data_IF_715375885779
#
_entry.id   IF_715375885779
#
_cell.length_a   1.000
_cell.length_b   1.000
_cell.length_c   1.000
_cell.angle_alpha   90.00
_cell.angle_beta   90.00
_cell.angle_gamma   90.00
#
_symmetry.space_group_name_H-M   'P 1'
#
loop_
_entity.id
_entity.type
_entity.pdbx_description
1 polymer ?
#
# COMPACT_ATOMS: atom_id res chain seq x y z
N UNK A 1 -21.88 10.93 21.72
CA UNK A 1 -21.19 10.96 20.75
C UNK A 1 -20.92 9.64 20.24
N UNK A 2 -21.11 8.60 19.07
CA UNK A 2 -20.86 7.64 18.52
C UNK A 2 -19.52 7.55 18.81
N UNK A 3 -18.58 6.97 19.25
CA UNK A 3 -17.16 6.83 18.74
C UNK A 3 -17.01 6.04 17.16
N UNK A 4 -17.25 6.17 16.25
CA UNK A 4 -16.99 5.65 14.96
C UNK A 4 -15.53 5.26 15.06
N UNK A 5 -15.41 3.58 14.51
CA UNK A 5 -13.84 3.08 14.73
C UNK A 5 -13.52 3.68 13.38
N UNK A 6 -12.09 3.87 13.63
CA UNK A 6 -11.75 3.95 12.39
C UNK A 6 -11.49 2.91 11.42
N UNK A 7 -10.82 2.75 9.95
CA UNK A 7 -11.07 2.00 9.51
C UNK A 7 -9.58 1.60 8.75
N UNK A 8 -9.17 0.01 8.31
CA UNK A 8 -8.16 -0.23 7.89
C UNK A 8 -8.39 -0.04 6.02
N UNK A 9 -7.39 0.79 5.94
CA UNK A 9 -7.24 0.97 4.62
C UNK A 9 -5.59 0.15 3.78
N UNK A 10 -5.89 -0.96 3.09
CA UNK A 10 -4.97 -1.47 2.56
C UNK A 10 -5.17 -1.10 0.87
N UNK A 11 -3.46 -0.40 0.49
CA UNK A 11 -3.13 -0.02 -0.65
C UNK A 11 -2.23 -0.87 -1.75
N UNK A 12 -1.98 -1.42 -2.09
CA UNK A 12 -0.98 -2.20 -3.28
C UNK A 12 -0.45 -1.20 -4.30
N UNK A 13 0.66 -1.08 -5.15
CA UNK A 13 0.47 -1.10 -6.60
C UNK A 13 1.81 -1.49 -6.74
N UNK A 14 2.24 -1.43 -8.20
CA UNK A 14 3.18 -1.92 -8.58
C UNK A 14 4.45 -0.71 -8.33
N UNK A 15 5.81 -1.64 -7.87
CA UNK A 15 7.08 -0.69 -8.59
C UNK A 15 6.84 0.33 -9.07
N UNK A 16 7.02 1.95 -8.82
CA UNK A 16 6.90 2.68 -9.40
C UNK A 16 5.62 3.35 -9.91
N UNK A 17 4.80 3.37 -9.42
CA UNK A 17 3.90 3.44 -9.54
C UNK A 17 3.44 4.69 -8.39
N UNK A 18 3.73 5.30 -7.58
CA UNK A 18 4.07 6.55 -7.12
C UNK A 18 3.24 6.36 -5.30
N UNK A 19 3.14 5.30 -5.06
CA UNK A 19 2.50 4.51 -3.54
C UNK A 19 2.37 5.69 -2.37
N UNK A 20 3.84 4.74 -2.16
CA UNK A 20 3.70 5.97 -0.53
C UNK A 20 3.51 7.64 -1.06
N UNK A 21 3.90 8.05 -2.26
CA UNK A 21 3.64 9.92 -2.61
C UNK A 21 2.15 9.92 -2.04
N UNK A 22 1.19 9.19 -2.84
CA UNK A 22 -0.14 9.35 -2.97
C UNK A 22 -0.71 9.17 -1.53
N UNK A 23 -0.24 8.07 -0.62
CA UNK A 23 -0.67 7.95 0.50
C UNK A 23 -0.54 8.86 1.15
N UNK A 24 0.94 9.67 1.34
CA UNK A 24 1.16 10.82 2.84
C UNK A 24 0.75 12.17 1.96
N UNK A 25 -0.14 12.72 1.05
CA UNK A 25 -0.68 13.39 0.72
C UNK A 25 -1.71 13.15 1.26
N UNK A 26 -2.38 12.02 0.72
CA UNK A 26 -4.04 11.83 1.25
C UNK A 26 -4.11 11.62 2.50
N UNK A 27 -3.31 11.13 3.46
CA UNK A 27 -3.07 11.02 5.01
C UNK A 27 -3.21 12.80 5.53
N UNK A 28 -2.37 13.81 4.79
CA UNK A 28 -2.26 14.95 4.92
C UNK A 28 -3.59 15.68 5.16
N UNK A 29 -3.94 15.34 4.04
CA UNK A 29 -5.55 15.84 3.40
C UNK A 29 -6.26 15.79 4.49
N UNK A 30 -6.68 14.42 4.22
CA UNK A 30 -7.86 13.59 5.36
C UNK A 30 -7.35 14.34 7.17
N UNK A 31 -6.15 14.48 7.40
CA UNK A 31 -5.79 15.23 8.99
C UNK A 31 -6.39 17.00 8.90
N UNK A 32 -5.57 17.83 7.41
CA UNK A 32 -6.11 18.84 7.32
C UNK A 32 -7.79 18.86 7.30
N UNK A 33 -8.69 17.98 7.19
CA UNK A 33 -9.83 18.03 7.74
C UNK A 33 -10.13 17.35 8.84
N UNK A 34 -9.42 17.50 9.80
CA UNK A 34 -10.17 16.98 11.05
C UNK A 34 -10.02 15.21 11.06
N UNK A 35 -10.10 14.40 9.75
CA UNK A 35 -10.13 13.21 9.77
C UNK A 35 -8.78 12.51 10.22
N UNK A 36 -8.91 12.04 11.18
CA UNK A 36 -7.80 11.45 12.37
C UNK A 36 -6.95 10.27 10.86
N UNK A 37 -6.29 10.42 10.23
CA UNK A 37 -4.96 9.18 9.80
C UNK A 37 -3.85 9.00 9.85
N UNK A 38 -3.59 7.52 9.88
CA UNK A 38 -2.04 7.51 9.85
C UNK A 38 -1.45 6.18 8.97
N UNK A 39 0.18 6.47 9.03
CA UNK A 39 0.42 5.09 8.18
C UNK A 39 1.03 4.37 8.87
N UNK A 40 0.45 2.64 8.48
CA UNK A 40 1.23 1.45 9.27
C UNK A 40 2.72 1.78 9.02
N UNK A 41 3.90 1.44 10.12
CA UNK A 41 4.77 1.56 9.89
C UNK A 41 4.92 0.44 10.39
N UNK A 42 6.05 -0.76 9.20
CA UNK A 42 6.05 -1.95 9.23
C UNK A 42 7.38 -2.15 9.93
N UNK A 43 7.14 -3.72 10.25
CA UNK A 43 8.83 -4.00 11.13
C UNK A 43 9.12 -4.75 10.11
N UNK A 44 10.49 -4.58 9.96
CA UNK A 44 11.22 -5.16 8.63
C UNK A 44 12.89 -5.54 9.10
N UNK A 45 13.35 -6.59 9.07
CA UNK A 45 14.93 -7.33 8.86
C UNK A 45 15.88 -6.57 8.07
N UNK A 46 15.62 -5.39 7.21
CA UNK A 46 16.43 -5.16 6.06
C UNK A 46 17.09 -3.90 6.92
N UNK A 47 18.07 -3.91 6.82
CA UNK A 47 18.77 -2.70 7.25
C UNK A 47 18.71 -1.85 6.79
N UNK A 48 18.78 -0.18 7.81
CA UNK A 48 17.85 1.26 6.93
C UNK A 48 19.18 1.77 5.59
N UNK A 49 18.55 2.12 5.01
CA UNK A 49 19.05 2.95 3.67
C UNK A 49 19.94 4.67 4.03
N UNK A 50 20.45 5.08 3.37
CA UNK A 50 20.63 6.46 4.04
C UNK A 50 19.24 7.26 3.26
N UNK A 51 19.17 7.79 4.93
CA UNK A 51 17.47 8.63 4.86
C UNK A 51 16.77 7.75 5.58
N UNK A 52 16.68 7.29 6.06
CA UNK A 52 15.64 5.91 6.14
C UNK A 52 15.40 6.73 8.28
N UNK A 53 14.19 6.63 8.28
CA UNK A 53 14.35 6.73 9.47
C UNK A 53 13.27 5.87 10.59
N UNK A 54 13.91 5.60 11.64
CA UNK A 54 13.53 4.38 12.48
C UNK A 54 12.33 4.99 13.32
N UNK A 55 11.24 4.04 13.22
CA UNK A 55 10.14 4.68 13.69
C UNK A 55 9.04 5.07 13.07
N UNK A 56 9.45 5.66 11.35
CA UNK A 56 8.49 6.00 10.95
C UNK A 56 8.23 5.78 9.31
N UNK A 57 10.04 5.15 8.58
CA UNK A 57 10.04 4.10 7.05
C UNK A 57 9.25 3.12 7.80
N UNK A 58 10.40 2.81 8.41
CA UNK A 58 10.35 1.15 8.96
C UNK A 58 10.45 1.34 10.91
N UNK A 59 9.99 0.28 11.48
CA UNK A 59 10.73 -0.41 12.65
C UNK A 59 12.11 -1.75 12.04
N UNK A 60 13.33 -0.90 12.41
CA UNK A 60 14.14 -2.00 11.88
C UNK A 60 14.94 -2.81 13.03
N UNK A 61 14.39 -4.22 13.06
CA UNK A 61 14.92 -5.14 14.06
C UNK A 61 15.38 -6.15 13.21
N UNK A 62 16.46 -7.15 14.71
CA UNK A 62 16.84 -8.11 14.01
C UNK A 62 15.73 -9.12 13.43
N UNK A 63 16.97 -10.29 12.85
CA UNK A 63 15.59 -11.73 12.72
C UNK A 63 15.30 -12.04 13.64
N UNK A 64 15.88 -12.50 14.73
CA UNK A 64 15.81 -13.11 15.97
C UNK A 64 14.62 -11.96 16.45
N UNK A 65 14.31 -10.45 16.83
CA UNK A 65 12.98 -10.21 17.46
C UNK A 65 12.38 -10.37 16.18
N UNK A 66 12.36 -10.67 14.94
CA UNK A 66 10.96 -10.41 13.98
C UNK A 66 10.70 -11.99 14.34
N UNK A 67 10.99 -12.78 14.50
CA UNK A 67 10.59 -14.28 14.97
C UNK A 67 10.28 -14.45 16.34
N UNK A 68 10.18 -14.05 16.80
CA UNK A 68 10.12 -13.44 18.29
C UNK A 68 8.68 -12.70 18.33
N UNK A 69 8.66 -11.79 17.53
CA UNK A 69 7.17 -10.96 17.26
C UNK A 69 5.83 -12.33 16.46
N UNK A 70 6.42 -12.49 15.47
CA UNK A 70 6.54 -13.42 14.60
C UNK A 70 5.50 -14.72 15.46
N UNK A 71 6.00 -15.43 16.09
CA UNK A 71 5.85 -16.12 17.66
C UNK A 71 5.05 -15.96 18.33
N UNK A 72 5.17 -14.71 18.64
CA UNK A 72 3.93 -14.19 19.73
C UNK A 72 2.58 -13.68 18.87
N UNK A 73 2.63 -14.12 17.68
CA UNK A 73 1.32 -13.64 16.76
C UNK A 73 1.08 -11.88 16.68
N UNK A 74 2.31 -11.39 16.48
CA UNK A 74 2.04 -9.64 17.14
C UNK A 74 1.79 -9.15 15.31
N UNK A 75 2.12 -10.18 14.45
CA UNK A 75 1.72 -9.24 13.12
C UNK A 75 0.71 -9.55 12.46
N UNK A 76 -0.84 -8.91 11.91
CA UNK A 76 -1.49 -8.99 11.17
C UNK A 76 -1.31 -9.79 9.63
N UNK A 77 -0.72 -9.14 9.22
CA UNK A 77 0.19 -10.19 7.84
C UNK A 77 1.90 -9.81 8.06
N UNK A 78 2.45 -10.67 7.18
CA UNK A 78 4.17 -11.08 7.00
C UNK A 78 4.33 -11.42 5.55
N UNK A 79 5.47 -10.69 5.04
CA UNK A 79 6.15 -10.82 4.04
C UNK A 79 7.69 -11.16 3.92
N UNK A 80 7.80 -11.26 2.88
CA UNK A 80 9.24 -11.91 2.40
C UNK A 80 9.23 -11.43 1.00
N UNK A 81 10.40 -10.16 1.03
CA UNK A 81 10.66 -9.74 -0.38
C UNK A 81 12.15 -9.18 -0.30
N UNK A 82 12.66 -9.95 -1.19
CA UNK A 82 14.41 -9.23 -1.36
C UNK A 82 15.18 -10.00 0.07
N UNK A 83 14.96 -11.36 0.46
CA UNK A 83 15.25 -11.80 1.64
C UNK A 83 15.34 -11.38 2.98
N UNK A 84 14.62 -10.41 2.73
CA UNK A 84 14.14 -9.47 3.98
C UNK A 84 12.40 -9.89 4.80
N UNK A 85 12.43 -9.93 5.83
CA UNK A 85 11.28 -10.11 6.26
C UNK A 85 10.53 -8.56 6.52
N UNK A 86 9.17 -8.58 6.82
CA UNK A 86 8.43 -7.49 7.33
C UNK A 86 7.28 -7.91 7.45
N UNK A 87 6.64 -7.17 8.40
CA UNK A 87 5.63 -7.59 9.14
C UNK A 87 4.66 -6.23 9.85
N UNK A 88 3.50 -6.25 9.63
CA UNK A 88 2.52 -5.44 10.25
C UNK A 88 2.03 -5.72 11.46
N UNK A 89 1.95 -4.70 12.60
CA UNK A 89 2.12 -4.46 14.04
C UNK A 89 0.46 -4.72 14.17
N UNK A 90 -0.76 -5.90 14.42
CA UNK A 90 -0.92 -5.79 14.81
C UNK A 90 -1.79 -4.92 16.18
N UNK A 91 -1.16 -4.99 16.95
CA UNK A 91 -1.41 -3.96 18.10
C UNK A 91 -1.58 -2.66 17.63
N UNK A 92 -0.81 -2.20 16.88
CA UNK A 92 -0.85 -0.74 16.21
C UNK A 92 -2.34 -0.47 15.47
N UNK A 93 -2.55 -1.04 14.67
CA UNK A 93 -3.65 -1.31 13.93
C UNK A 93 -4.89 -1.34 14.44
N UNK A 94 -4.81 -1.89 15.80
CA UNK A 94 -6.11 -2.09 16.56
C UNK A 94 -6.50 -0.78 17.47
N UNK A 95 -4.96 -0.41 18.35
CA UNK A 95 -5.09 0.71 18.90
C UNK A 95 -5.74 1.82 18.06
N UNK A 96 -5.70 2.06 16.82
CA UNK A 96 -5.53 3.11 16.24
C UNK A 96 -7.07 3.53 15.53
N UNK A 97 -7.31 2.17 15.02
CA UNK A 97 -9.00 2.00 14.51
C UNK A 97 -9.82 2.26 16.07
N UNK A 98 -9.50 2.20 17.20
CA UNK A 98 -10.65 1.90 18.28
C UNK A 98 -10.23 3.03 18.80
N UNK A 99 -9.45 3.83 18.19
CA UNK A 99 -9.38 5.07 18.92
C UNK A 99 -10.19 6.62 17.70
N UNK A 100 -10.98 5.62 16.39
CA UNK A 100 -11.35 6.75 15.32
C UNK A 100 -10.31 7.00 14.28
N UNK A 101 -9.44 6.33 14.47
CA UNK A 101 -8.27 6.59 13.53
C UNK A 101 -8.32 5.79 12.16
N UNK A 102 -8.48 6.26 10.67
CA UNK A 102 -7.95 5.42 9.82
C UNK A 102 -6.51 4.90 10.08
N UNK A 103 -5.88 4.32 9.40
CA UNK A 103 -4.77 3.19 9.22
C UNK A 103 -4.48 3.29 7.59
N UNK A 104 -3.62 3.30 7.25
CA UNK A 104 -3.50 2.97 5.74
C UNK A 104 -2.11 2.19 6.21
N UNK A 105 -2.38 0.96 5.35
CA UNK A 105 -1.23 0.36 5.04
C UNK A 105 -0.73 0.28 3.82
N UNK A 106 0.15 -0.23 3.35
CA UNK A 106 0.87 -0.14 2.43
C UNK A 106 1.67 -1.35 2.33
N UNK A 107 1.34 -2.32 1.83
CA UNK A 107 1.41 -3.89 1.34
C UNK A 107 1.88 -4.26 -0.17
N UNK A 108 2.42 -5.36 -0.35
CA UNK A 108 2.47 -6.11 -1.70
C UNK A 108 1.44 -6.58 -1.93
N UNK A 109 1.27 -7.46 -3.16
CA UNK A 109 0.01 -8.22 -3.02
C UNK A 109 -0.11 -9.61 -2.53
N UNK A 110 1.65 -9.99 -2.49
CA UNK A 110 1.28 -11.29 -1.38
C UNK A 110 0.73 -10.92 0.25
N UNK A 111 1.15 -9.79 0.72
CA UNK A 111 0.50 -9.23 1.79
C UNK A 111 -0.67 -8.90 1.71
N UNK A 112 -1.25 -8.88 0.34
CA UNK A 112 -2.88 -8.56 0.73
C UNK A 112 -3.65 -9.81 0.12
N UNK A 113 -2.75 -11.10 0.03
CA UNK A 113 -3.34 -12.28 -0.12
C UNK A 113 -3.70 -12.76 1.09
N UNK A 114 -2.27 -12.50 1.91
CA UNK A 114 -2.63 -13.42 3.05
C UNK A 114 -3.39 -12.45 4.44
N UNK A 115 -3.48 -10.95 3.86
CA UNK A 115 -4.45 -10.24 4.87
C UNK A 115 -6.06 -10.72 4.49
N UNK A 116 -6.00 -10.85 3.24
CA UNK A 116 -7.52 -11.27 2.48
C UNK A 116 -7.70 -12.30 3.09
N UNK A 117 -7.09 -13.82 3.24
CA UNK A 117 -7.30 -15.02 4.16
C UNK A 117 -7.67 -14.74 5.33
N UNK A 118 -7.70 -14.10 5.95
CA UNK A 118 -7.96 -13.55 7.20
C UNK A 118 -8.98 -13.22 7.63
N UNK A 119 -10.45 -13.58 8.56
CA UNK A 119 -11.02 -12.42 8.76
C UNK A 119 -10.72 -11.38 9.50
N UNK A 120 -10.66 -10.35 8.71
CA UNK A 120 -10.36 -8.66 8.99
C UNK A 120 -11.12 -7.91 7.82
N UNK A 121 -11.79 -7.10 8.82
CA UNK A 121 -12.66 -6.01 7.75
C UNK A 121 -11.23 -4.62 7.30
N UNK A 122 -11.39 -4.80 5.78
CA UNK A 122 -10.68 -4.07 5.14
C UNK A 122 -11.07 -2.94 4.34
N UNK A 123 -10.72 -1.96 3.41
CA UNK A 123 -10.84 -1.67 1.77
C UNK A 123 -9.86 -1.95 1.56
N UNK A 124 -10.08 -2.27 0.63
CA UNK A 124 -8.62 -2.54 -0.80
C UNK A 124 -8.53 -1.26 -1.42
N UNK A 125 -7.35 -1.02 -1.87
CA UNK A 125 -7.32 -0.12 -3.23
C UNK A 125 -5.94 -0.69 -3.93
N UNK A 126 -5.65 -0.50 -5.45
CA UNK A 126 -4.84 -0.78 -5.89
C UNK A 126 -4.37 0.36 -7.18
N UNK A 127 -3.57 0.98 -6.80
CA UNK A 127 -3.01 2.03 -7.43
C UNK A 127 -2.29 1.76 -9.16
N UNK A 128 -3.13 2.18 -10.31
CA UNK A 128 -2.53 1.78 -11.54
C UNK A 128 -1.36 3.07 -12.40
N UNK A 129 -0.55 2.55 -13.00
CA UNK A 129 0.15 3.66 -13.80
C UNK A 129 -0.80 3.66 -15.11
N UNK A 130 -0.12 4.85 -15.79
CA UNK A 130 -1.23 5.18 -16.94
C UNK A 130 -0.70 4.15 -18.41
N UNK A 131 0.19 3.81 -17.77
CA UNK A 131 0.61 2.73 -19.31
C UNK A 131 2.03 2.49 -18.65
N UNK A 132 2.02 1.46 -19.35
CA UNK A 132 3.56 0.20 -19.09
C UNK A 132 4.72 1.12 -19.43
N UNK A 133 4.76 2.71 -20.64
CA UNK A 133 5.61 3.29 -20.45
C UNK A 133 6.80 4.36 -19.69
N UNK A 134 5.43 4.70 -18.99
CA UNK A 134 5.49 5.75 -18.19
C UNK A 134 5.80 4.80 -17.02
N UNK A 135 5.16 3.61 -16.59
CA UNK A 135 6.11 2.47 -15.51
C UNK A 135 7.34 2.95 -15.63
N UNK A 136 7.70 2.21 -16.53
CA UNK A 136 9.40 1.70 -17.34
C UNK A 136 10.12 3.11 -16.85
N UNK A 137 9.94 4.29 -17.24
CA UNK A 137 10.10 5.32 -16.91
C UNK A 137 10.48 6.00 -15.49
N UNK A 138 8.94 5.55 -14.79
CA UNK A 138 9.44 5.76 -13.17
C UNK A 138 10.29 4.60 -12.95
N UNK A 139 10.42 3.58 -12.83
CA UNK A 139 11.61 2.66 -12.55
C UNK A 139 12.93 2.93 -13.07
N UNK A 140 13.41 3.29 -13.95
CA UNK A 140 14.76 3.68 -14.33
C UNK A 140 14.74 5.21 -13.75
N UNK A 141 13.94 6.39 -13.53
CA UNK A 141 14.05 7.27 -12.44
C UNK A 141 14.83 7.40 -11.31
N UNK A 142 14.13 6.17 -10.92
CA UNK A 142 14.44 5.71 -9.30
C UNK A 142 15.48 5.52 -8.62
N UNK A 143 16.80 5.42 -9.85
CA UNK A 143 18.14 4.39 -9.76
C UNK A 143 18.93 4.40 -10.55
N UNK A 144 20.49 4.54 -10.16
CA UNK A 144 21.32 3.59 -11.35
C UNK A 144 20.84 2.29 -11.61
N UNK A 145 19.70 1.70 -11.48
CA UNK A 145 19.94 0.36 -12.18
C UNK A 145 20.30 -0.20 -13.57
N UNK A 146 20.96 -1.13 -13.45
CA UNK A 146 21.36 -1.93 -14.61
C UNK A 146 19.92 -2.30 -15.08
N UNK A 147 20.16 -2.03 -16.74
CA UNK A 147 19.38 -2.91 -17.51
C UNK A 147 18.47 -4.35 -17.18
N UNK A 148 19.15 -4.84 -16.55
CA UNK A 148 18.85 -6.15 -16.10
C UNK A 148 17.89 -6.20 -14.69
N UNK A 149 18.15 -5.27 -14.04
CA UNK A 149 17.68 -5.10 -12.82
C UNK A 149 16.11 -4.19 -13.13
N UNK A 150 16.03 -3.75 -14.01
CA UNK A 150 15.02 -2.74 -14.80
C UNK A 150 13.84 -3.90 -15.44
N UNK A 151 14.25 -4.44 -16.30
CA UNK A 151 13.21 -5.81 -16.52
C UNK A 151 13.18 -6.61 -15.36
N UNK A 152 14.13 -7.25 -14.48
CA UNK A 152 13.31 -7.86 -13.59
C UNK A 152 12.16 -6.99 -12.64
N UNK A 153 12.68 -5.81 -12.70
CA UNK A 153 11.38 -4.98 -11.94
C UNK A 153 9.88 -4.64 -12.22
N UNK A 154 10.13 -4.38 -14.04
CA UNK A 154 9.25 -4.88 -14.64
C UNK A 154 8.19 -6.04 -14.86
N UNK A 155 8.92 -6.90 -14.94
CA UNK A 155 8.51 -8.48 -15.06
C UNK A 155 7.84 -8.03 -13.43
N UNK A 156 8.47 -8.05 -12.18
CA UNK A 156 7.52 -7.85 -11.34
C UNK A 156 6.54 -7.17 -10.77
N UNK A 157 6.65 -6.30 -11.78
CA UNK A 157 4.93 -5.06 -11.55
C UNK A 157 3.89 -5.42 -12.86
N UNK A 158 4.81 -6.49 -13.84
CA UNK A 158 3.18 -7.02 -14.19
C UNK A 158 2.48 -8.21 -13.79
N UNK A 159 3.50 -9.07 -12.72
CA UNK A 159 2.55 -9.41 -12.07
C UNK A 159 1.78 -8.77 -10.84
N UNK A 160 2.41 -8.16 -10.47
CA UNK A 160 1.33 -7.02 -9.67
C UNK A 160 0.33 -6.96 -10.16
N UNK A 161 0.26 -5.94 -11.07
CA UNK A 161 -1.07 -5.71 -11.91
C UNK A 161 -1.88 -6.90 -12.30
N UNK A 162 -1.79 -7.58 -12.39
CA UNK A 162 -2.62 -9.37 -12.61
C UNK A 162 -3.32 -9.31 -11.39
N UNK A 163 -2.64 -8.88 -10.35
CA UNK A 163 -3.69 -9.56 -9.10
C UNK A 163 -4.15 -8.04 -8.59
N UNK A 164 -4.67 -6.99 -9.46
CA UNK A 164 -5.33 -5.83 -9.55
C UNK A 164 -6.94 -5.76 -9.17
N UNK A 165 -7.22 -6.76 -9.63
CA UNK A 165 -9.02 -7.03 -10.43
C UNK A 165 -9.21 -7.45 -8.90
N UNK A 166 -8.55 -8.33 -8.20
CA UNK A 166 -9.04 -8.69 -6.41
C UNK A 166 -9.30 -7.39 -6.14
N UNK A 167 -9.05 -6.28 -5.84
CA UNK A 167 -9.05 -5.34 -5.08
C UNK A 167 -10.40 -4.51 -5.11
N UNK A 168 -11.08 -4.16 -3.78
CA UNK A 168 -12.47 -3.46 -3.85
C UNK A 168 -11.89 -2.31 -4.89
N UNK A 169 -11.37 -0.86 -5.17
CA UNK A 169 -10.88 0.19 -5.95
C UNK A 169 -10.07 0.07 -6.81
N UNK A 170 -9.98 0.45 -7.75
CA UNK A 170 -8.57 1.27 -8.64
C UNK A 170 -9.20 2.46 -9.00
N UNK A 171 -7.41 2.65 -8.86
CA UNK A 171 -6.91 4.54 -8.65
C UNK A 171 -6.03 4.60 -9.60
N UNK A 172 -6.28 5.34 -10.84
CA UNK A 172 -4.98 5.42 -11.90
C UNK A 172 -4.50 6.68 -11.47
N UNK A 173 -2.85 6.31 -11.55
CA UNK A 173 -2.13 7.77 -10.95
C UNK A 173 -1.59 8.11 -12.70
N UNK A 174 -2.30 9.24 -13.30
CA UNK A 174 -1.82 9.74 -14.42
C UNK A 174 -1.71 10.98 -13.69
N UNK A 175 -2.53 11.89 -13.31
CA UNK A 175 -2.41 12.96 -12.83
C UNK A 175 -2.51 12.58 -11.03
N UNK A 176 -1.42 13.48 -10.71
CA UNK A 176 -1.31 13.12 -9.03
C UNK A 176 -2.14 13.57 -8.33
N UNK A 177 -2.63 14.61 -8.54
CA UNK A 177 -3.95 15.42 -7.84
C UNK A 177 -5.21 14.70 -8.13
N UNK A 178 -5.48 14.41 -8.89
CA UNK A 178 -6.62 13.63 -9.14
C UNK A 178 -6.99 12.01 -8.66
N UNK A 179 -5.46 11.29 -8.49
CA UNK A 179 -5.10 10.40 -8.05
C UNK A 179 -5.49 10.28 -6.24
N UNK A 180 -4.91 11.60 -5.61
CA UNK A 180 -5.08 12.19 -4.22
C UNK A 180 -7.23 11.86 -4.37
N UNK A 181 -7.43 13.20 -5.17
CA UNK A 181 -8.91 13.33 -4.81
C UNK A 181 -9.74 12.08 -4.55
N UNK A 182 -9.71 11.56 -5.84
CA UNK A 182 -10.19 9.72 -5.81
C UNK A 182 -10.20 8.74 -4.60
N UNK A 183 -8.81 9.08 -4.07
CA UNK A 183 -8.82 8.12 -2.82
C UNK A 183 -9.40 8.74 -1.34
N UNK A 184 -9.17 9.71 -1.33
CA UNK A 184 -9.96 10.85 -0.05
C UNK A 184 -11.64 10.87 -0.86
N UNK A 185 -12.53 10.83 -1.71
CA UNK A 185 -13.90 10.17 -1.82
C UNK A 185 -13.60 8.79 -1.41
N UNK A 186 -12.82 8.06 -1.39
CA UNK A 186 -13.20 6.66 -1.25
C UNK A 186 -12.90 6.15 0.29
N UNK A 187 -11.96 7.12 0.55
CA UNK A 187 -12.00 7.22 2.46
C UNK A 187 -13.41 7.56 3.02
N UNK A 188 -13.49 9.05 2.37
CA UNK A 188 -14.46 9.28 3.16
C UNK A 188 -15.99 9.23 3.18
N UNK A 189 -16.01 8.75 1.97
CA UNK A 189 -17.49 8.11 2.08
C UNK A 189 -17.76 6.29 2.19
N UNK A 190 -18.61 6.17 2.76
CA UNK A 190 -18.93 4.94 3.21
C UNK A 190 -19.77 3.85 1.94
N UNK A 191 -20.76 4.62 1.58
CA UNK A 191 -21.16 4.21 0.56
C UNK A 191 -20.38 4.68 -1.23
N UNK A 192 -19.35 4.66 -1.16
CA UNK A 192 -18.22 5.05 -2.27
C UNK A 192 -18.79 4.19 -3.33
N UNK A 193 -19.65 4.33 -4.67
CA UNK A 193 -19.63 3.53 -5.84
C UNK A 193 -18.61 3.96 -6.67
N UNK A 194 -17.73 3.06 -7.50
CA UNK A 194 -17.19 3.03 -8.28
C UNK A 194 -17.40 3.40 -9.57
N UNK A 195 -18.18 4.43 -10.36
CA UNK A 195 -18.78 4.57 -11.58
C UNK A 195 -17.92 4.40 -12.76
N UNK A 196 -16.45 4.42 -12.54
CA UNK A 196 -15.66 4.28 -13.65
C UNK A 196 -14.99 3.09 -13.49
N UNK A 197 -15.09 1.92 -12.67
CA UNK A 197 -13.91 0.58 -12.41
C UNK A 197 -13.97 -0.24 -13.73
N UNK A 198 -15.31 -0.29 -14.70
CA UNK A 198 -15.21 -0.97 -16.30
C UNK A 198 -14.02 -0.01 -17.16
N UNK A 199 -14.24 0.83 -16.98
CA UNK A 199 -13.24 2.14 -17.37
C UNK A 199 -11.99 1.92 -17.31
N UNK A 200 -11.97 1.82 -15.52
CA UNK A 200 -10.32 1.07 -15.21
C UNK A 200 -9.85 -0.08 -15.24
N UNK A 201 -10.70 -1.23 -15.48
CA UNK A 201 -10.65 -2.46 -15.86
C UNK A 201 -10.00 -2.63 -17.68
N UNK A 202 -10.53 -1.72 -18.34
CA UNK A 202 -10.35 -1.73 -19.94
C UNK A 202 -8.58 -1.69 -19.95
N UNK A 203 -8.27 0.03 -18.91
CA UNK A 203 -6.71 0.05 -18.77
C UNK A 203 -6.31 -0.98 -18.08
N UNK A 204 -6.45 -1.48 -17.15
CA UNK A 204 -5.91 -3.02 -16.70
C UNK A 204 -5.45 -3.28 -17.40
N UNK A 205 -6.08 -4.20 -18.55
CA UNK A 205 -6.39 -5.27 -19.86
C UNK A 205 -5.62 -5.16 -20.87
N UNK A 206 -5.28 -3.46 -20.84
CA UNK A 206 -4.51 -2.63 -22.30
C UNK A 206 -2.90 -2.89 -21.65
N UNK A 207 -2.59 -2.53 -19.74
CA UNK A 207 -1.46 -2.48 -19.33
C UNK A 207 -1.23 -4.51 -18.94
N UNK A 208 -1.84 -5.12 -19.47
CA UNK A 208 -1.55 -6.25 -19.36
C UNK A 208 -1.34 -7.18 -20.64
N UNK A 209 -1.93 -6.09 -21.95
CA UNK A 209 -1.51 -6.69 -23.36
C UNK A 209 -0.42 -6.49 -23.79
#
# INVERSE_FOLDING_TARGET
>A
MSNEKGQLIVISAPSGAGKTSVIKNVIKKLNDENIKSTFSVSHTTRLPRDGDIDGSDYFFVSNEIFDELYEAGNFIETAEVHDYKYGTSKEFIDNNINQGINVFLEIDVQGFQKLRSKNVEFRSMFILPPSIDELRERIQKRGLDSEGVIEKRMKNALKELGEAEEYDYLVINDVFEHAIEELLEMVISNDYIDHSRDKKLKILQDLLS
#
